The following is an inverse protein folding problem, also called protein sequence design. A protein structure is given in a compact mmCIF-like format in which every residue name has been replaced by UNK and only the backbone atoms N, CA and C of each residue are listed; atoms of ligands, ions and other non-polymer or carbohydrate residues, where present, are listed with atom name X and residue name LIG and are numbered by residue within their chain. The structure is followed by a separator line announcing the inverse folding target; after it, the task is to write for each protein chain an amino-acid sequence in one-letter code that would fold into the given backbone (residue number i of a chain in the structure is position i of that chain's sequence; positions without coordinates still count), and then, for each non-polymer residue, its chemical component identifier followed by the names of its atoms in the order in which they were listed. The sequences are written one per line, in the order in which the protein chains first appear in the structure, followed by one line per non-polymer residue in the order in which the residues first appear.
data_IF_338060449127
#
_entry.id   IF_338060449127
#
_cell.length_a   1.000
_cell.length_b   1.000
_cell.length_c   1.000
_cell.angle_alpha   90.00
_cell.angle_beta   90.00
_cell.angle_gamma   90.00
#
_symmetry.space_group_name_H-M   'P 1'
#
loop_
_entity.id
_entity.type
_entity.pdbx_description
1 polymer ?
#
# COMPACT_ATOMS: atom_id res chain seq x y z
N UNK A 1 6.13 1.42 1.39
CA UNK A 1 6.25 3.09 1.21
C UNK A 1 5.41 3.46 0.23
N UNK A 2 4.74 4.56 -0.01
CA UNK A 2 3.51 5.29 -0.87
C UNK A 2 4.71 6.50 -1.18
N UNK A 3 4.95 6.24 -2.53
CA UNK A 3 5.55 7.52 -3.14
C UNK A 3 5.04 8.25 -3.78
N UNK A 4 4.13 9.14 -3.25
CA UNK A 4 3.45 11.04 -4.02
C UNK A 4 3.29 11.27 -4.94
N UNK A 5 5.09 11.50 -4.86
CA UNK A 5 5.44 12.21 -6.08
C UNK A 5 5.58 11.30 -7.78
N UNK A 6 5.80 10.31 -7.35
CA UNK A 6 5.71 9.45 -8.43
C UNK A 6 4.23 8.46 -8.93
N UNK A 7 2.77 9.11 -8.27
CA UNK A 7 1.74 8.82 -8.33
C UNK A 7 1.33 9.35 -10.09
N UNK A 8 0.84 8.77 -10.58
CA UNK A 8 -0.55 9.26 -11.74
C UNK A 8 -2.10 9.44 -11.53
N UNK A 9 -2.80 9.58 -12.49
CA UNK A 9 -3.72 10.23 -11.73
C UNK A 9 -4.97 8.67 -11.79
N UNK A 10 -4.43 7.87 -12.57
CA UNK A 10 -5.21 6.16 -12.64
C UNK A 10 -3.71 5.53 -11.47
N UNK A 11 -2.98 5.87 -10.88
CA UNK A 11 -1.90 5.20 -10.67
C UNK A 11 -1.58 5.43 -9.25
N UNK A 12 -1.10 4.57 -8.33
CA UNK A 12 -0.19 4.45 -7.20
C UNK A 12 0.84 3.74 -6.85
N UNK A 13 2.03 4.69 -6.45
CA UNK A 13 3.15 3.74 -6.74
C UNK A 13 3.62 3.87 -4.85
N UNK A 14 3.94 2.50 -4.96
CA UNK A 14 4.87 2.21 -3.62
C UNK A 14 6.84 2.05 -3.94
N UNK A 15 7.16 2.03 -3.26
CA UNK A 15 8.40 2.36 -2.85
C UNK A 15 9.17 1.32 -2.13
N UNK A 16 10.22 0.52 -1.32
CA UNK A 16 10.88 0.45 -0.65
C UNK A 16 11.06 1.17 0.78
N UNK A 17 11.18 0.85 2.26
CA UNK A 17 11.31 2.01 2.62
C UNK A 17 12.86 2.58 2.87
N UNK A 18 13.67 2.02 2.18
CA UNK A 18 14.73 2.12 2.51
C UNK A 18 15.07 3.50 0.81
N UNK A 19 14.08 3.71 -0.05
CA UNK A 19 14.54 4.33 -1.23
C UNK A 19 13.95 6.15 -0.15
N UNK A 20 15.19 6.74 -0.93
CA UNK A 20 14.86 8.41 -0.75
C UNK A 20 13.58 9.05 -1.07
N UNK A 21 12.86 9.10 -0.30
CA UNK A 21 11.69 9.91 -0.63
C UNK A 21 11.90 11.59 -0.02
N UNK A 22 11.49 12.36 -0.73
CA UNK A 22 11.97 13.91 -0.72
C UNK A 22 10.10 14.04 1.01
N UNK A 23 11.04 14.69 1.73
CA UNK A 23 9.96 14.51 2.94
C UNK A 23 8.38 15.30 2.41
N UNK A 24 7.13 14.57 2.98
CA UNK A 24 6.30 14.44 2.43
C UNK A 24 5.58 14.35 4.06
N UNK A 25 4.18 15.14 4.31
CA UNK A 25 2.93 14.73 5.21
C UNK A 25 2.51 14.07 4.85
N UNK A 26 1.94 13.00 5.39
CA UNK A 26 0.59 11.90 5.27
C UNK A 26 0.71 10.81 4.83
N UNK A 27 2.23 10.33 4.27
CA UNK A 27 3.05 8.83 3.87
C UNK A 27 2.06 7.58 4.62
N UNK A 28 1.68 7.61 3.72
CA UNK A 28 1.14 5.54 4.30
C UNK A 28 2.17 4.78 3.89
N UNK A 29 2.52 3.60 4.55
CA UNK A 29 3.22 2.43 3.83
C UNK A 29 2.27 1.19 3.85
N UNK A 30 2.68 0.10 3.20
CA UNK A 30 2.06 -0.99 3.01
C UNK A 30 3.33 -2.44 2.54
N UNK A 31 3.44 -3.12 3.79
CA UNK A 31 4.23 -4.10 3.83
C UNK A 31 3.77 -4.99 3.51
N UNK A 32 3.95 -5.89 2.68
CA UNK A 32 2.94 -7.48 2.29
C UNK A 32 4.36 -8.39 2.66
N UNK A 33 4.21 -9.52 3.89
CA UNK A 33 5.26 -10.31 3.75
C UNK A 33 4.83 -11.30 3.57
N UNK A 34 5.74 -12.55 3.04
CA UNK A 34 5.93 -13.83 2.37
C UNK A 34 4.92 -14.97 3.06
N UNK A 35 4.41 -14.66 4.13
CA UNK A 35 3.40 -15.21 5.52
C UNK A 35 2.07 -14.95 5.05
N UNK A 36 2.20 -14.01 3.81
CA UNK A 36 0.56 -13.88 4.01
C UNK A 36 0.20 -12.65 4.39
N UNK A 37 0.78 -12.04 5.42
CA UNK A 37 0.00 -11.29 6.21
C UNK A 37 1.07 -9.63 5.72
N UNK A 38 -0.20 -8.79 6.14
CA UNK A 38 0.27 -7.19 5.42
C UNK A 38 -0.38 -6.39 6.47
N UNK A 39 0.76 -5.59 6.92
CA UNK A 39 0.80 -4.25 7.56
C UNK A 39 0.45 -2.60 6.70
N UNK A 40 -0.62 -2.37 7.14
CA UNK A 40 -0.84 -0.57 6.40
C UNK A 40 -0.38 0.03 7.21
N UNK A 41 0.36 1.04 7.48
CA UNK A 41 0.62 2.27 8.49
C UNK A 41 0.19 3.39 7.62
N UNK A 42 -0.87 4.46 8.23
CA UNK A 42 -2.06 6.00 7.55
C UNK A 42 -1.13 6.94 9.13
N UNK A 43 -0.81 8.16 8.14
CA UNK A 43 -1.16 8.79 9.77
C UNK A 43 -2.71 9.05 10.55
N UNK A 44 -3.03 8.39 11.36
CA UNK A 44 -3.90 8.83 11.98
C UNK A 44 -4.03 10.13 12.44
N UNK A 45 -5.56 10.77 12.51
CA UNK A 45 -6.20 12.36 12.84
C UNK A 45 -5.50 12.97 14.24
N UNK A 46 -4.55 11.87 14.76
CA UNK A 46 -3.77 12.53 16.05
C UNK A 46 -2.21 12.62 16.24
N UNK A 47 -1.87 12.57 15.10
CA UNK A 47 -0.10 12.18 14.54
C UNK A 47 0.17 11.15 15.02
N UNK A 48 -0.72 10.18 15.31
CA UNK A 48 -0.10 8.72 15.71
C UNK A 48 -0.37 7.99 14.25
N UNK A 49 0.39 7.10 13.72
CA UNK A 49 0.51 6.28 12.82
C UNK A 49 -0.81 5.15 13.41
N UNK A 50 -1.87 5.45 12.41
CA UNK A 50 -2.67 3.99 12.69
C UNK A 50 -2.18 2.85 11.72
N UNK A 51 -2.06 1.73 12.70
CA UNK A 51 -1.26 0.23 11.84
C UNK A 51 -2.48 -0.63 11.96
N UNK A 52 -2.76 -1.13 10.93
CA UNK A 52 -3.64 -2.21 10.19
C UNK A 52 -2.70 -3.26 10.05
N UNK A 53 -2.60 -4.52 10.69
CA UNK A 53 -2.07 -6.11 10.73
C UNK A 53 -3.18 -6.83 10.18
N UNK A 54 -3.11 -7.31 8.80
CA UNK A 54 -4.62 -7.91 8.19
C UNK A 54 -3.79 -9.65 7.39
N UNK A 55 -4.57 -9.82 6.57
CA UNK A 55 -3.76 -11.25 5.62
C UNK A 55 -4.18 -10.47 4.31
N UNK A 56 -3.29 -11.21 3.27
CA UNK A 56 -3.43 -10.42 1.83
C UNK A 56 -3.34 -11.64 1.12
N UNK A 57 -4.21 -11.37 -0.06
CA UNK A 57 -4.29 -13.06 -1.14
C UNK A 57 -3.93 -12.08 -2.34
N UNK A 58 -3.11 -12.54 -3.34
CA UNK A 58 -3.09 -12.37 -4.33
C UNK A 58 -3.25 -13.46 -5.99
N UNK A 59 -4.34 -12.59 -6.69
CA UNK A 59 -4.78 -13.50 -7.28
C UNK A 59 -4.79 -13.10 -8.81
N UNK A 60 -3.60 -13.36 -9.85
CA UNK A 60 -3.06 -12.76 -10.68
C UNK A 60 -2.71 -11.55 -10.22
N UNK A 61 -3.50 -10.53 -11.12
CA UNK A 61 -3.25 -8.80 -11.07
C UNK A 61 -4.01 -8.36 -9.57
N UNK A 62 -4.49 -9.44 -9.15
CA UNK A 62 -5.86 -8.81 -7.56
C UNK A 62 -5.61 -8.94 -6.32
N UNK A 63 -4.66 -7.56 -5.87
CA UNK A 63 -4.29 -7.85 -4.42
C UNK A 63 -5.19 -7.48 -3.89
N UNK A 64 -5.74 -8.79 -2.62
CA UNK A 64 -7.09 -8.26 -1.64
C UNK A 64 -6.20 -8.20 -0.54
N UNK A 65 -6.75 -7.21 0.54
CA UNK A 65 -6.45 -7.17 1.95
C UNK A 65 -7.52 -7.58 2.66
N UNK A 66 -7.20 -7.96 3.59
CA UNK A 66 -8.59 -8.47 4.52
C UNK A 66 -8.22 -7.83 6.01
N UNK A 67 -8.85 -6.77 6.35
CA UNK A 67 -8.12 -6.61 8.05
C UNK A 67 -9.05 -7.33 9.20
N UNK A 68 -8.69 -7.25 9.71
CA UNK A 68 -9.27 -8.19 11.41
C UNK A 68 -10.48 -7.70 11.36
N UNK A 69 -11.41 -6.17 11.01
CA UNK A 69 -12.82 -5.91 11.62
C UNK A 69 -13.58 -6.86 10.55
N UNK A 70 -13.23 -7.21 9.21
CA UNK A 70 -13.67 -7.78 8.14
C UNK A 70 -13.89 -6.99 7.15
N UNK A 71 -13.01 -5.82 6.92
CA UNK A 71 -13.29 -5.23 6.19
C UNK A 71 -12.41 -5.65 5.19
N UNK A 72 -12.57 -5.38 3.67
CA UNK A 72 -11.47 -6.11 2.01
C UNK A 72 -11.65 -4.52 1.88
N UNK A 73 -10.17 -4.69 1.40
CA UNK A 73 -9.79 -3.77 0.37
C UNK A 73 -8.96 -4.70 -0.88
N UNK A 74 -9.48 -3.88 -2.39
CA UNK A 74 -8.84 -4.18 -3.30
C UNK A 74 -8.24 -3.73 -3.97
N UNK A 75 -7.35 -3.78 -4.74
CA UNK A 75 -5.76 -3.39 -5.22
C UNK A 75 -5.62 -4.15 -6.28
N UNK A 76 -5.62 -3.39 -7.75
CA UNK A 76 -5.26 -3.74 -9.34
C UNK A 76 -3.35 -3.35 -8.94
N UNK A 77 -3.18 -4.69 -9.44
CA UNK A 77 -1.54 -4.41 -9.71
C UNK A 77 -0.92 -4.37 -10.77
N UNK A 78 -0.78 -3.08 -11.54
CA UNK A 78 -0.14 -2.37 -12.92
C UNK A 78 0.90 -2.94 -13.07
N UNK A 79 1.82 -2.75 -11.88
CA UNK A 79 2.96 -3.93 -12.04
C UNK A 79 4.07 -4.15 -10.95
N UNK A 80 4.71 -5.03 -10.91
CA UNK A 80 5.47 -5.63 -9.22
C UNK A 80 6.83 -5.97 -9.49
N UNK A 81 8.13 -4.65 -9.77
CA UNK A 81 9.01 -4.81 -9.47
C UNK A 81 10.17 -5.12 -7.96
N UNK A 82 10.97 -5.40 -7.59
CA UNK A 82 11.90 -5.82 -6.74
C UNK A 82 11.76 -4.31 -5.78
N UNK A 83 12.15 -2.90 -6.63
CA UNK A 83 12.17 -1.73 -5.84
C UNK A 83 10.82 -1.14 -6.36
N UNK A 84 9.91 -1.49 -6.98
CA UNK A 84 8.82 -0.24 -7.32
C UNK A 84 7.38 -1.39 -7.55
N UNK A 85 6.60 -1.37 -6.69
CA UNK A 85 5.04 -1.61 -6.91
C UNK A 85 3.79 -0.30 -7.23
N UNK A 86 3.58 -0.62 -8.39
CA UNK A 86 2.60 0.23 -8.89
C UNK A 86 0.85 -0.59 -8.90
N UNK A 87 0.06 0.03 -8.39
CA UNK A 87 -1.32 -0.56 -7.95
C UNK A 87 -2.20 0.66 -9.06
N UNK A 88 -3.55 0.18 -10.03
CA UNK A 88 -4.02 1.15 -10.22
C UNK A 88 -5.09 1.53 -9.23
N UNK A 89 -5.26 3.10 -9.16
CA UNK A 89 -6.87 3.84 -8.93
C UNK A 89 -7.76 2.85 -9.20
N UNK A 90 -8.29 2.24 -8.31
CA UNK A 90 -10.13 2.12 -8.52
C UNK A 90 -10.94 3.53 -8.77
N UNK A 91 -11.35 3.72 -9.91
CA UNK A 91 -12.57 4.80 -9.66
C UNK A 91 -13.51 4.24 -8.42
N UNK A 92 -13.50 5.30 -7.77
CA UNK A 92 -14.36 5.52 -6.58
C UNK A 92 -15.91 5.18 -6.52
#
# INVERSE_FOLDING_TARGET
MHAHEEDTESERVFRPASYSLPPSRGRSALDLRADGTYLESSPGPTDRPEQTAGMWELEGDRLTLRAPDGSTRVLRIASAEPNRLVVRRLPG
#
